data_IF_361797230876
#
_entry.id   IF_361797230876
#
_cell.length_a   1.000
_cell.length_b   1.000
_cell.length_c   1.000
_cell.angle_alpha   90.00
_cell.angle_beta   90.00
_cell.angle_gamma   90.00
#
_symmetry.space_group_name_H-M   'P 1'
#
loop_
_entity.id
_entity.type
_entity.pdbx_description
1 polymer ?
#
# COMPACT_ATOMS: atom_id res chain seq x y z
N UNK A 1 -11.08 19.37 10.88
CA UNK A 1 -11.16 18.39 10.62
C UNK A 1 -9.77 17.71 9.44
N UNK A 2 -9.61 18.47 8.74
CA UNK A 2 -8.22 18.18 8.07
C UNK A 2 -6.95 18.72 9.27
N UNK A 3 -7.09 19.94 9.21
CA UNK A 3 -6.17 20.47 10.18
C UNK A 3 -5.71 19.60 11.69
N UNK A 4 -6.58 18.90 12.06
CA UNK A 4 -6.80 18.17 13.57
C UNK A 4 -5.67 16.86 13.06
N UNK A 5 -6.02 16.18 11.60
CA UNK A 5 -5.61 14.59 11.16
C UNK A 5 -3.88 15.32 11.15
N UNK A 6 -3.56 16.65 10.58
CA UNK A 6 -2.63 17.43 10.18
C UNK A 6 -1.69 17.15 11.18
N UNK A 7 -1.90 17.87 12.22
CA UNK A 7 -1.71 18.05 13.87
C UNK A 7 -1.48 16.52 14.53
N UNK A 8 -1.91 15.82 14.25
CA UNK A 8 -1.53 14.33 14.55
C UNK A 8 -0.82 14.03 14.23
N UNK A 9 -0.69 13.87 13.10
CA UNK A 9 0.49 13.19 12.06
C UNK A 9 1.94 14.50 12.22
N UNK A 10 1.47 15.22 12.71
CA UNK A 10 3.20 15.84 12.86
C UNK A 10 3.57 15.76 14.18
N UNK A 11 3.18 15.90 15.58
CA UNK A 11 3.00 15.22 16.53
C UNK A 11 3.66 13.24 16.54
N UNK A 12 3.25 12.80 15.57
CA UNK A 12 3.84 11.37 15.56
C UNK A 12 5.06 11.50 14.78
N UNK A 13 5.50 12.60 13.60
CA UNK A 13 6.88 12.48 13.38
C UNK A 13 7.83 12.97 13.71
N UNK A 14 6.82 13.76 15.12
CA UNK A 14 8.14 14.20 15.96
C UNK A 14 8.61 13.93 17.21
N UNK A 15 7.53 13.24 17.30
CA UNK A 15 7.60 11.67 18.60
C UNK A 15 9.10 10.71 18.73
N UNK A 16 9.16 10.78 16.90
CA UNK A 16 10.62 9.82 16.76
C UNK A 16 12.02 10.48 16.69
N UNK A 17 12.59 9.83 17.85
CA UNK A 17 13.94 10.37 18.68
C UNK A 17 14.55 10.86 17.14
N UNK A 18 14.93 11.56 16.87
CA UNK A 18 16.24 12.80 16.18
C UNK A 18 14.88 13.28 15.14
N UNK A 19 13.94 13.45 15.38
CA UNK A 19 12.96 14.71 14.52
C UNK A 19 13.64 14.36 12.77
N UNK A 20 13.62 13.42 12.40
CA UNK A 20 14.13 12.55 11.26
C UNK A 20 12.94 11.84 10.20
N UNK A 21 12.02 12.80 10.74
CA UNK A 21 10.71 11.51 10.24
C UNK A 21 9.70 12.40 9.14
N UNK A 22 9.01 11.30 8.81
CA UNK A 22 7.80 11.61 7.53
C UNK A 22 6.58 10.49 8.58
N UNK A 23 5.08 11.01 9.12
CA UNK A 23 4.24 10.27 9.39
C UNK A 23 3.12 10.66 7.97
N UNK A 24 2.67 9.77 7.52
CA UNK A 24 2.08 9.61 6.35
C UNK A 24 0.28 8.76 6.55
N UNK A 25 -0.81 9.03 5.91
CA UNK A 25 -1.59 8.35 5.80
C UNK A 25 -2.33 7.73 7.19
N UNK A 26 -2.77 8.76 8.51
CA UNK A 26 -2.97 9.04 9.57
C UNK A 26 -4.66 8.30 10.00
N UNK A 27 -5.19 7.59 10.69
CA UNK A 27 -6.03 7.26 10.87
C UNK A 27 -7.58 7.86 10.56
N UNK A 28 -7.36 8.69 9.92
CA UNK A 28 -8.68 9.28 9.23
C UNK A 28 -9.18 8.69 8.06
N UNK A 29 -7.92 7.82 7.82
CA UNK A 29 -8.98 6.37 7.10
C UNK A 29 -9.95 5.45 7.92
N UNK A 30 -11.15 6.11 8.41
CA UNK A 30 -12.11 5.33 9.18
C UNK A 30 -13.28 4.97 7.91
N UNK A 31 -12.55 4.59 7.26
CA UNK A 31 -13.89 4.03 5.76
C UNK A 31 -14.48 2.97 6.10
N UNK A 32 -14.17 1.62 7.22
CA UNK A 32 -15.03 0.80 7.72
C UNK A 32 -15.07 1.18 9.41
N UNK A 33 -16.21 2.36 9.80
CA UNK A 33 -15.95 1.70 11.38
C UNK A 33 -17.00 0.55 11.85
N UNK A 34 -16.34 -0.41 12.19
CA UNK A 34 -16.91 -1.63 13.09
C UNK A 34 -17.56 -0.84 13.99
N UNK A 35 -18.60 -0.16 14.27
CA UNK A 35 -19.80 0.40 14.84
C UNK A 35 -19.55 -0.65 16.88
N UNK A 36 -19.14 -1.54 16.15
CA UNK A 36 -19.89 -3.32 17.41
C UNK A 36 -18.44 -3.09 18.74
N UNK A 37 -17.51 -2.43 18.49
CA UNK A 37 -16.78 -2.56 20.49
C UNK A 37 -15.93 -1.26 20.63
N UNK A 38 -16.85 -0.81 21.46
CA UNK A 38 -16.50 0.37 22.31
C UNK A 38 -14.99 0.18 22.73
N UNK A 39 -13.60 0.32 22.17
CA UNK A 39 -12.51 0.15 22.80
C UNK A 39 -11.79 1.17 22.08
N UNK A 40 -10.90 2.39 22.58
CA UNK A 40 -10.07 2.99 22.17
C UNK A 40 -9.64 2.62 20.88
N UNK A 41 -9.98 3.46 19.57
CA UNK A 41 -9.03 2.95 18.51
C UNK A 41 -7.47 3.74 19.22
N UNK A 42 -7.14 2.57 18.84
CA UNK A 42 -5.37 2.42 18.69
C UNK A 42 -5.09 3.75 17.62
N UNK A 43 -4.00 4.16 18.32
CA UNK A 43 -3.44 5.20 17.08
C UNK A 43 -2.37 4.57 16.40
N UNK A 44 -2.55 3.55 16.40
CA UNK A 44 -1.51 2.01 15.27
C UNK A 44 -1.99 2.49 14.47
N UNK A 45 -2.11 3.29 12.94
CA UNK A 45 -2.64 3.24 11.78
C UNK A 45 -2.04 4.70 11.08
N UNK A 46 -1.03 5.23 11.93
CA UNK A 46 -0.19 6.14 10.88
C UNK A 46 1.18 5.85 10.63
N UNK A 47 1.64 5.62 9.27
CA UNK A 47 3.09 5.12 8.72
C UNK A 47 3.96 5.87 9.29
N UNK A 48 4.52 5.61 10.31
CA UNK A 48 5.89 6.68 10.41
C UNK A 48 7.26 5.98 10.30
N UNK A 49 7.69 6.81 9.84
CA UNK A 49 9.18 5.92 9.22
C UNK A 49 10.50 7.37 9.20
N UNK A 50 11.57 7.22 9.52
CA UNK A 50 12.79 7.87 9.03
C UNK A 50 12.42 8.00 7.71
N UNK A 51 13.22 9.39 6.89
CA UNK A 51 13.37 9.95 6.15
C UNK A 51 14.51 8.89 4.93
N UNK A 52 15.07 8.44 5.80
CA UNK A 52 15.84 7.38 4.79
C UNK A 52 15.30 5.75 4.77
N UNK A 53 14.50 5.60 5.76
CA UNK A 53 13.43 4.34 5.32
C UNK A 53 12.75 4.84 4.69
N UNK A 54 12.09 5.91 4.66
CA UNK A 54 11.09 5.86 3.54
C UNK A 54 11.48 5.89 2.21
N UNK A 55 12.25 6.64 2.02
CA UNK A 55 13.45 6.81 0.55
C UNK A 55 13.82 5.58 0.17
N UNK A 56 14.36 4.65 1.00
CA UNK A 56 14.83 3.50 0.72
C UNK A 56 13.70 2.27 0.33
N UNK A 57 13.26 1.89 1.91
CA UNK A 57 12.23 0.38 1.90
C UNK A 57 10.91 0.65 1.25
N UNK A 58 10.59 1.85 1.61
CA UNK A 58 9.28 2.30 0.67
C UNK A 58 9.08 2.35 -0.69
N UNK A 59 9.83 4.17 -1.49
CA UNK A 59 9.90 4.48 -2.13
C UNK A 59 10.86 3.83 -3.46
N UNK A 60 11.87 3.48 -2.96
CA UNK A 60 13.43 3.14 -3.55
C UNK A 60 12.68 0.95 -3.85
N UNK A 61 12.09 0.71 -3.15
CA UNK A 61 11.92 -0.79 -2.87
C UNK A 61 10.64 -1.01 -3.49
N UNK A 62 9.54 -0.80 -2.80
CA UNK A 62 7.89 -0.96 -3.30
C UNK A 62 7.23 -0.16 -4.59
N UNK A 63 7.33 1.01 -3.65
CA UNK A 63 6.59 1.73 -4.75
C UNK A 63 7.29 1.90 -6.37
N UNK A 64 8.76 1.80 -6.39
CA UNK A 64 9.99 1.41 -7.96
C UNK A 64 9.20 0.52 -8.17
N UNK A 65 9.00 -1.10 -7.28
CA UNK A 65 8.99 -2.27 -7.74
C UNK A 65 7.55 -2.02 -8.67
N UNK A 66 6.24 -1.66 -7.87
CA UNK A 66 4.86 -1.14 -8.51
C UNK A 66 4.64 -0.57 -9.65
N UNK A 67 5.44 0.44 -9.59
CA UNK A 67 5.70 1.06 -10.92
C UNK A 67 6.55 0.30 -12.20
N UNK A 68 7.32 -0.75 -11.84
CA UNK A 68 8.41 -1.03 -12.73
C UNK A 68 7.25 -2.55 -13.55
N UNK A 69 6.96 -3.16 -12.70
CA UNK A 69 5.72 -4.79 -12.68
C UNK A 69 4.28 -4.43 -13.26
N UNK A 70 3.76 -3.35 -12.48
CA UNK A 70 2.29 -2.97 -12.66
C UNK A 70 2.02 -1.57 -13.85
N UNK A 71 1.18 -1.99 -14.80
CA UNK A 71 0.44 -1.16 -15.21
C UNK A 71 -0.91 -0.36 -14.58
N UNK A 72 -0.07 0.80 -14.21
CA UNK A 72 -1.08 1.28 -13.29
C UNK A 72 -1.92 2.24 -13.77
N UNK A 73 -3.27 2.79 -13.82
CA UNK A 73 -3.94 3.79 -14.83
C UNK A 73 -3.94 4.65 -14.49
N UNK A 74 -3.51 5.69 -15.61
CA UNK A 74 -3.60 7.23 -15.46
C UNK A 74 -2.04 7.57 -14.42
N UNK A 75 -1.03 6.61 -14.14
CA UNK A 75 0.38 6.77 -13.71
C UNK A 75 1.26 6.50 -15.24
N UNK A 76 0.87 5.48 -15.32
CA UNK A 76 2.21 4.79 -16.15
C UNK A 76 1.77 4.01 -17.48
N UNK A 77 0.29 4.39 -17.53
CA UNK A 77 -0.89 3.24 -18.72
C UNK A 77 -0.39 3.73 -20.30
N UNK A 78 0.34 5.10 -20.74
CA UNK A 78 0.84 5.24 -21.94
C UNK A 78 2.15 4.76 -22.07
N UNK A 79 2.86 3.78 -21.19
CA UNK A 79 3.86 3.09 -21.49
C UNK A 79 3.90 1.67 -22.93
N UNK A 80 4.97 2.17 -23.70
CA UNK A 80 4.49 1.14 -24.54
C UNK A 80 5.07 -0.17 -24.29
N UNK A 81 5.37 -0.40 -22.89
CA UNK A 81 5.32 -1.87 -22.35
C UNK A 81 4.45 -2.54 -21.68
N UNK A 82 4.38 -3.89 -23.12
CA UNK A 82 3.20 -4.78 -22.68
C UNK A 82 3.12 -5.93 -21.69
N UNK A 83 4.66 -5.20 -21.10
CA UNK A 83 5.16 -6.50 -20.04
C UNK A 83 4.82 -6.61 -18.31
N UNK A 84 3.81 -5.95 -18.26
CA UNK A 84 3.77 -5.08 -17.31
C UNK A 84 1.86 -6.00 -16.67
N UNK A 85 1.53 -6.31 -15.38
CA UNK A 85 0.43 -6.84 -14.58
C UNK A 85 -0.54 -5.54 -14.89
N UNK A 86 -2.12 -5.71 -15.65
CA UNK A 86 -2.71 -4.66 -15.27
C UNK A 86 -3.33 -4.59 -14.03
N UNK A 87 -3.03 -3.38 -12.85
CA UNK A 87 -3.75 -2.78 -11.59
C UNK A 87 -4.59 -1.83 -11.58
N UNK A 88 -5.75 -1.63 -11.98
CA UNK A 88 -6.56 -0.31 -11.45
C UNK A 88 -7.20 -0.25 -10.06
N UNK A 89 -7.29 0.81 -9.80
CA UNK A 89 -7.45 1.06 -8.34
C UNK A 89 -8.38 0.41 -7.50
N UNK A 90 -9.23 -0.31 -7.87
CA UNK A 90 -9.70 -1.22 -7.27
C UNK A 90 -9.60 -2.68 -6.96
N UNK A 91 -9.03 -2.29 -7.86
CA UNK A 91 -7.58 -4.03 -7.04
C UNK A 91 -6.52 -3.48 -6.20
N UNK A 92 -6.26 -2.32 -6.09
CA UNK A 92 -5.34 -1.85 -5.14
C UNK A 92 -5.70 -1.68 -4.01
N UNK A 93 -6.70 -0.80 -3.89
CA UNK A 93 -7.72 -0.83 -2.69
C UNK A 93 -7.93 -2.24 -1.95
N UNK A 94 -8.58 -3.28 -2.72
CA UNK A 94 -8.52 -4.57 -2.31
C UNK A 94 -7.23 -5.26 -1.39
N UNK A 95 -6.17 -4.97 -2.24
CA UNK A 95 -4.85 -5.53 -1.68
C UNK A 95 -4.53 -4.95 -0.51
N UNK A 96 -4.64 -3.89 -0.39
CA UNK A 96 -4.62 -2.80 0.71
C UNK A 96 -5.67 -3.04 1.96
N UNK A 97 -6.68 -3.24 1.77
CA UNK A 97 -7.65 -3.97 2.75
C UNK A 97 -6.98 -5.19 3.70
N UNK A 98 -6.89 -5.93 2.25
CA UNK A 98 -6.03 -6.87 2.76
C UNK A 98 -5.44 -7.52 3.61
N UNK A 99 -4.08 -6.51 3.41
CA UNK A 99 -2.91 -6.34 3.78
C UNK A 99 -2.89 -5.77 5.27
N UNK A 100 -4.34 -4.50 5.75
CA UNK A 100 -4.08 -4.42 6.58
C UNK A 100 -5.23 -5.21 7.73
N UNK A 101 -6.12 -5.63 7.14
CA UNK A 101 -6.32 -7.06 7.86
C UNK A 101 -5.58 -8.26 8.56
N UNK A 102 -4.78 -8.27 7.59
CA UNK A 102 -3.58 -9.34 8.06
C UNK A 102 -2.73 -9.53 9.07
N UNK A 103 -2.65 -8.69 9.84
CA UNK A 103 -2.25 -8.07 10.96
C UNK A 103 -3.18 -8.34 12.05
N UNK A 104 -4.70 -8.39 12.55
CA UNK A 104 -5.34 -9.59 13.04
C UNK A 104 -5.63 -10.33 13.04
N UNK A 105 -6.19 -10.72 10.92
CA UNK A 105 -6.72 -12.39 10.74
C UNK A 105 -6.08 -12.81 9.70
N UNK A 106 -5.18 -13.89 9.90
CA UNK A 106 -4.26 -14.94 9.01
C UNK A 106 -5.23 -15.29 7.37
N UNK A 107 -6.53 -15.14 7.33
CA UNK A 107 -7.40 -15.46 6.90
C UNK A 107 -7.22 -14.60 5.83
N UNK A 108 -6.96 -13.01 6.40
CA UNK A 108 -6.99 -12.44 4.85
C UNK A 108 -5.65 -12.20 4.69
N UNK A 109 -4.76 -13.04 5.10
CA UNK A 109 -3.22 -12.96 4.01
C UNK A 109 -3.68 -14.16 2.85
N UNK A 110 -4.38 -15.28 3.60
CA UNK A 110 -4.90 -16.42 2.84
C UNK A 110 -5.65 -15.48 1.51
N UNK A 111 -6.88 -14.62 1.71
CA UNK A 111 -7.61 -13.69 0.29
C UNK A 111 -6.50 -13.00 0.00
N UNK A 112 -5.43 -12.78 0.56
CA UNK A 112 -4.65 -11.63 -0.28
C UNK A 112 -3.98 -12.66 -1.06
N UNK A 113 -3.38 -13.77 -1.03
CA UNK A 113 -2.45 -14.87 -1.91
C UNK A 113 -3.84 -15.32 -3.03
N UNK A 114 -4.98 -15.73 -2.70
CA UNK A 114 -5.90 -16.46 -3.43
C UNK A 114 -6.34 -15.12 -4.77
N UNK A 115 -6.64 -13.79 -3.87
CA UNK A 115 -6.66 -12.80 -4.94
C UNK A 115 -5.65 -12.51 -6.02
N UNK A 116 -4.09 -12.43 -5.57
CA UNK A 116 -2.87 -12.23 -6.27
C UNK A 116 -2.88 -13.85 -7.41
N UNK A 117 -3.27 -14.90 -6.55
CA UNK A 117 -3.39 -16.20 -8.01
C UNK A 117 -4.46 -16.00 -8.78
N UNK A 118 -5.60 -14.89 -8.49
CA UNK A 118 -6.71 -14.58 -9.87
C UNK A 118 -6.02 -13.95 -10.70
N UNK A 119 -5.19 -12.52 -10.65
CA UNK A 119 -4.72 -12.04 -11.37
C UNK A 119 -3.36 -12.54 -12.49
N UNK A 120 -3.27 -13.72 -12.74
CA UNK A 120 -2.77 -15.07 -12.95
C UNK A 120 -2.93 -14.37 -14.75
N UNK A 121 -2.37 -13.80 -15.97
CA UNK A 121 -2.29 -13.68 -17.01
C UNK A 121 -2.80 -15.19 -17.67
N UNK A 122 -3.72 -14.76 -19.12
CA UNK A 122 -3.65 -16.25 -20.16
C UNK A 122 -2.53 -15.75 -20.72
N UNK A 123 -1.73 -14.58 -21.03
CA UNK A 123 -0.87 -14.30 -22.05
C UNK A 123 0.42 -14.95 -21.35
N UNK A 124 1.38 -15.85 -22.10
CA UNK A 124 2.55 -16.60 -22.03
C UNK A 124 3.99 -15.74 -21.18
N UNK A 125 3.50 -14.83 -22.37
CA UNK A 125 4.83 -13.57 -22.26
C UNK A 125 4.56 -12.41 -21.02
N UNK A 126 3.63 -12.27 -20.10
CA UNK A 126 3.42 -12.19 -18.65
C UNK A 126 3.68 -13.11 -17.42
N UNK A 127 3.94 -14.30 -17.91
CA UNK A 127 3.45 -14.90 -16.48
C UNK A 127 5.13 -14.87 -15.89
N UNK A 128 6.32 -14.41 -16.71
CA UNK A 128 7.35 -14.26 -15.71
C UNK A 128 7.42 -12.96 -14.87
N UNK A 129 6.94 -12.01 -15.41
CA UNK A 129 6.49 -10.51 -14.54
C UNK A 129 5.33 -11.28 -13.22
N UNK A 130 4.26 -11.92 -13.80
CA UNK A 130 3.52 -12.39 -12.80
C UNK A 130 4.12 -12.79 -11.62
N UNK A 131 4.80 -13.98 -11.94
CA UNK A 131 5.39 -15.04 -11.04
C UNK A 131 6.53 -13.71 -10.26
N UNK A 132 6.82 -13.04 -10.52
CA UNK A 132 7.81 -11.99 -10.41
C UNK A 132 7.05 -11.31 -8.95
N UNK A 133 5.31 -10.28 -9.48
CA UNK A 133 4.59 -9.71 -8.72
C UNK A 133 4.18 -10.57 -7.55
N UNK A 134 3.52 -11.40 -7.67
CA UNK A 134 2.86 -12.72 -6.90
C UNK A 134 4.08 -13.05 -5.54
N UNK A 135 5.28 -13.42 -6.12
CA UNK A 135 6.09 -13.91 -4.97
C UNK A 135 6.74 -12.51 -4.22
N UNK A 136 7.20 -11.47 -4.88
CA UNK A 136 7.21 -10.58 -3.58
C UNK A 136 6.49 -9.90 -3.03
N UNK A 137 4.96 -9.96 -3.49
CA UNK A 137 4.21 -9.31 -2.95
C UNK A 137 3.70 -10.54 -1.35
N UNK A 138 4.04 -11.64 -1.92
CA UNK A 138 3.66 -12.63 -1.03
C UNK A 138 4.73 -12.44 0.53
N UNK A 139 6.13 -12.37 -0.07
CA UNK A 139 7.20 -12.18 0.49
C UNK A 139 6.95 -10.76 1.71
N UNK A 140 6.42 -10.01 1.33
CA UNK A 140 6.17 -8.28 1.76
C UNK A 140 5.15 -8.77 2.91
N UNK A 141 4.59 -9.41 2.21
CA UNK A 141 2.44 -9.47 3.57
C UNK A 141 2.88 -10.15 4.29
N UNK A 142 4.19 -11.28 4.35
CA UNK A 142 3.68 -12.53 5.49
C UNK A 142 4.69 -12.09 6.62
N UNK A 143 5.84 -10.97 6.60
CA UNK A 143 6.40 -10.11 7.36
C UNK A 143 5.65 -8.78 7.57
N UNK A 144 5.65 -8.62 9.05
CA UNK A 144 4.87 -7.16 9.40
C UNK A 144 5.26 -6.01 8.60
N UNK A 145 6.41 -5.65 9.19
CA UNK A 145 7.35 -4.79 8.68
C UNK A 145 7.54 -3.60 7.44
N UNK A 146 7.68 -5.30 6.25
CA UNK A 146 7.65 -5.10 5.27
C UNK A 146 6.22 -5.26 4.75
N UNK A 147 4.92 -5.85 5.09
CA UNK A 147 3.54 -5.48 4.57
C UNK A 147 2.75 -4.43 5.28
N UNK A 148 3.43 -3.21 6.36
CA UNK A 148 3.42 -2.12 6.52
C UNK A 148 3.86 -1.12 5.74
N UNK A 149 5.16 -1.23 4.86
CA UNK A 149 5.37 -0.58 3.87
C UNK A 149 5.32 -0.69 2.86
N UNK A 150 4.60 -1.96 2.49
CA UNK A 150 3.49 -2.06 0.98
C UNK A 150 2.72 -1.64 1.04
N UNK A 151 1.89 -1.44 2.20
CA UNK A 151 0.64 -0.52 2.69
C UNK A 151 0.48 0.49 2.39
N UNK A 152 1.71 1.54 2.81
CA UNK A 152 1.85 2.63 2.48
C UNK A 152 2.19 3.12 0.98
N UNK A 153 2.87 2.08 0.43
CA UNK A 153 3.02 2.38 -0.96
C UNK A 153 1.76 2.27 -1.58
N UNK A 154 0.89 1.14 -1.75
CA UNK A 154 -0.41 1.07 -2.54
C UNK A 154 -0.96 2.00 -2.03
N UNK A 155 -0.72 2.78 -1.10
CA UNK A 155 -2.08 3.76 -0.41
C UNK A 155 -1.00 5.33 -1.36
N UNK A 156 -0.22 5.54 -1.33
CA UNK A 156 0.82 6.25 -2.02
C UNK A 156 0.25 6.23 -3.68
N UNK A 157 0.68 5.23 -4.01
CA UNK A 157 0.23 4.83 -5.88
C UNK A 157 -1.50 5.19 -5.89
N UNK A 158 -2.19 4.80 -4.99
CA UNK A 158 -4.08 5.22 -5.53
C UNK A 158 -4.09 6.49 -5.26
N UNK A 159 -3.13 7.33 -4.40
CA UNK A 159 -3.77 9.11 -4.28
C UNK A 159 -3.08 9.36 -5.60
N UNK A 160 -2.31 9.25 -5.87
CA UNK A 160 -1.80 9.59 -7.33
C UNK A 160 -2.09 9.05 -8.65
N UNK A 161 -2.79 8.10 -8.18
CA UNK A 161 -4.32 7.73 -9.53
C UNK A 161 -5.50 8.38 -9.35
N UNK A 162 -5.80 9.16 -7.94
CA UNK A 162 -7.11 10.35 -8.05
C UNK A 162 -6.72 10.72 -8.70
N UNK A 163 -5.52 11.94 -8.71
CA UNK A 163 -5.17 13.44 -8.93
C UNK A 163 -5.05 13.27 -10.60
N UNK A 164 -5.13 12.50 -10.92
CA UNK A 164 -4.94 12.59 -12.34
C UNK A 164 -6.29 12.73 -13.08
N UNK A 165 -7.44 12.08 -12.38
CA UNK A 165 -9.01 12.28 -12.87
C UNK A 165 -9.59 13.47 -12.96
N UNK A 166 -8.70 14.84 -11.53
CA UNK A 166 -10.08 15.92 -11.47
C UNK A 166 -8.81 16.85 -12.09
N UNK A 167 -7.33 16.27 -12.99
CA UNK A 167 -7.20 17.08 -14.11
C UNK A 167 -7.46 17.14 -15.72
#
# INVERSE_FOLDING_TARGET
>A
RMAEVTGELEELAKSNPGKNSIALFGSGTEYHRNEKNGGAAEKENAAVYTWDEFIEKVHGEKIKFLMEHMLLDGINGNSKRNDRISAGKSLLYKLMNLLQGAAGDRMDLARFAYTLARLKPKEKELQPCYEKVRSQFYQWAVKEEERKELVTALQFIIYRMRDKEEA
#
